data_IF_191269646450
#
_entry.id   IF_191269646450
#
_cell.length_a   1.000
_cell.length_b   1.000
_cell.length_c   1.000
_cell.angle_alpha   90.00
_cell.angle_beta   90.00
_cell.angle_gamma   90.00
#
_symmetry.space_group_name_H-M   'P 1'
#
loop_
_entity.id
_entity.type
_entity.pdbx_description
1 polymer ?
#
# COMPACT_ATOMS: atom_id res chain seq x y z
N UNK A 1 54.23 26.62 34.01
CA UNK A 1 53.88 28.11 33.14
C UNK A 1 53.86 27.55 31.45
N UNK A 2 52.51 27.33 31.02
CA UNK A 2 52.65 26.89 29.26
C UNK A 2 52.64 27.87 28.47
N UNK A 3 53.58 27.57 27.52
CA UNK A 3 53.69 28.93 26.67
C UNK A 3 53.16 29.49 26.15
N UNK A 4 52.80 30.73 26.13
CA UNK A 4 51.94 31.34 24.90
C UNK A 4 51.88 30.97 23.79
N UNK A 5 53.08 30.81 23.26
CA UNK A 5 53.48 30.13 21.84
C UNK A 5 52.54 28.94 21.32
N UNK A 6 52.56 28.31 22.66
CA UNK A 6 51.68 27.05 22.60
C UNK A 6 49.90 26.92 22.51
N UNK A 7 49.52 28.20 23.27
CA UNK A 7 47.77 28.34 23.36
C UNK A 7 47.55 28.66 22.01
N UNK A 8 48.13 29.41 21.43
CA UNK A 8 48.40 30.01 20.37
C UNK A 8 47.95 28.85 19.08
N UNK A 9 48.64 28.38 18.97
CA UNK A 9 49.23 27.14 17.99
C UNK A 9 47.74 25.98 17.57
N UNK A 10 47.45 25.88 19.59
CA UNK A 10 46.67 25.18 19.85
C UNK A 10 44.88 25.94 19.12
N UNK A 11 44.90 27.24 19.74
CA UNK A 11 43.72 28.11 19.25
C UNK A 11 43.25 28.21 17.62
N UNK A 12 44.63 28.16 16.68
CA UNK A 12 45.05 27.97 15.31
C UNK A 12 44.39 26.66 15.25
N UNK A 13 44.92 25.86 15.43
CA UNK A 13 44.45 24.53 15.16
C UNK A 13 42.97 23.89 15.07
N UNK A 14 42.04 24.33 15.83
CA UNK A 14 41.00 24.60 16.64
C UNK A 14 40.48 25.48 15.70
N UNK A 15 40.72 26.37 14.86
CA UNK A 15 39.95 27.39 14.02
C UNK A 15 39.74 26.42 12.44
N UNK A 16 40.12 25.46 12.20
CA UNK A 16 40.80 24.92 11.14
C UNK A 16 38.97 24.00 11.00
N UNK A 17 37.87 24.71 10.02
CA UNK A 17 37.03 23.91 9.80
C UNK A 17 36.83 22.35 9.24
N UNK A 18 36.82 21.80 9.65
CA UNK A 18 36.93 20.54 9.38
C UNK A 18 35.63 19.82 8.63
N UNK A 19 35.72 20.72 7.44
CA UNK A 19 34.89 20.26 6.64
C UNK A 19 35.00 18.78 6.03
N UNK A 20 35.04 17.49 5.98
CA UNK A 20 34.91 16.23 6.00
C UNK A 20 33.52 16.41 4.88
N UNK A 21 33.80 17.11 4.01
CA UNK A 21 32.74 16.64 2.93
C UNK A 21 33.37 15.48 1.79
N UNK A 22 32.62 14.03 2.48
CA UNK A 22 32.45 13.04 1.76
C UNK A 22 32.25 13.35 0.48
N UNK A 23 32.93 13.98 -0.74
CA UNK A 23 32.58 13.63 -1.95
C UNK A 23 32.60 12.57 -2.79
N UNK A 24 31.23 11.81 -2.66
CA UNK A 24 31.34 10.33 -3.52
C UNK A 24 32.12 11.08 -5.06
N UNK A 25 33.41 9.65 -5.46
CA UNK A 25 33.95 9.83 -6.38
C UNK A 25 33.15 10.08 -7.79
N UNK A 26 33.47 11.25 -8.75
CA UNK A 26 32.80 11.68 -9.93
C UNK A 26 32.26 10.13 -10.96
N UNK A 27 33.27 9.02 -10.87
CA UNK A 27 32.92 7.93 -11.79
C UNK A 27 31.60 7.07 -11.09
N UNK A 28 31.16 7.20 -9.60
CA UNK A 28 30.42 6.68 -8.91
C UNK A 28 29.03 7.38 -9.26
N UNK A 29 29.00 8.74 -9.04
CA UNK A 29 28.26 9.56 -9.37
C UNK A 29 27.58 9.25 -10.64
N UNK A 30 27.83 9.75 -11.76
CA UNK A 30 27.94 9.17 -13.23
C UNK A 30 27.48 8.12 -13.60
N UNK A 31 27.84 7.02 -13.00
CA UNK A 31 27.24 5.37 -12.88
C UNK A 31 25.94 5.29 -12.74
N UNK A 32 25.66 5.89 -11.27
CA UNK A 32 24.32 6.20 -10.44
C UNK A 32 23.29 6.84 -11.14
N UNK A 33 23.65 7.99 -11.81
CA UNK A 33 23.16 8.59 -13.13
C UNK A 33 22.24 8.19 -14.10
N UNK A 34 23.63 7.25 -14.77
CA UNK A 34 23.46 6.47 -15.94
C UNK A 34 22.07 5.24 -15.73
N UNK A 35 22.23 4.81 -14.30
CA UNK A 35 21.16 3.88 -13.91
C UNK A 35 19.60 4.71 -13.57
N UNK A 36 20.01 5.73 -13.26
CA UNK A 36 18.67 6.21 -12.69
C UNK A 36 17.74 6.80 -14.24
N UNK A 37 19.18 7.25 -15.14
CA UNK A 37 18.15 7.52 -16.64
C UNK A 37 17.78 6.57 -16.90
N UNK A 38 18.37 5.28 -17.34
CA UNK A 38 17.62 4.05 -17.51
C UNK A 38 16.31 3.33 -17.10
N UNK A 39 16.48 3.44 -15.77
CA UNK A 39 15.20 3.04 -15.16
C UNK A 39 13.84 4.27 -15.40
N UNK A 40 14.17 5.49 -15.50
CA UNK A 40 13.27 6.66 -16.33
C UNK A 40 12.83 6.12 -17.25
N UNK A 41 13.60 6.27 -18.51
CA UNK A 41 13.35 5.90 -19.56
C UNK A 41 12.92 4.49 -19.93
N UNK A 42 13.16 3.45 -18.96
CA UNK A 42 12.41 2.22 -19.03
C UNK A 42 10.48 2.38 -18.37
N UNK A 43 10.89 3.45 -17.42
CA UNK A 43 9.35 3.65 -16.37
C UNK A 43 8.66 4.21 -17.77
N UNK A 44 9.08 5.06 -18.56
CA UNK A 44 8.16 5.94 -19.26
C UNK A 44 8.32 5.48 -20.88
N UNK A 45 8.85 4.05 -21.05
CA UNK A 45 8.49 3.10 -22.42
C UNK A 45 7.54 2.38 -22.00
N UNK A 46 7.27 1.50 -20.68
CA UNK A 46 6.54 0.76 -20.00
C UNK A 46 5.91 1.37 -18.76
N UNK A 47 4.99 1.85 -19.02
CA UNK A 47 4.65 2.89 -17.87
C UNK A 47 3.47 1.60 -17.19
N UNK A 48 3.85 1.48 -15.63
CA UNK A 48 3.20 0.49 -14.80
C UNK A 48 1.94 1.62 -14.41
N UNK A 49 0.44 0.46 -13.98
CA UNK A 49 -0.39 0.91 -12.97
C UNK A 49 0.04 0.66 -12.32
N UNK A 50 -0.63 1.56 -11.00
CA UNK A 50 -0.79 0.82 -9.37
C UNK A 50 -2.54 1.20 -9.29
N UNK A 51 -2.88 0.61 -8.29
CA UNK A 51 -4.44 0.85 -7.68
C UNK A 51 -4.93 1.44 -6.21
N UNK A 52 -5.27 2.14 -5.85
CA UNK A 52 -5.14 1.96 -4.55
C UNK A 52 -6.91 2.38 -4.22
N UNK A 53 -7.72 1.59 -3.03
CA UNK A 53 -8.91 1.93 -2.67
C UNK A 53 -8.54 2.31 -1.64
N UNK A 54 -9.82 3.62 -0.78
CA UNK A 54 -9.70 4.68 -0.15
C UNK A 54 -11.25 3.84 0.67
N UNK A 55 -11.53 3.28 1.83
CA UNK A 55 -12.44 2.72 2.46
C UNK A 55 -12.66 4.24 3.41
N UNK A 56 -14.63 3.76 3.05
CA UNK A 56 -15.23 4.92 4.38
C UNK A 56 -14.86 4.21 5.92
N UNK A 57 -14.67 3.26 6.00
CA UNK A 57 -14.50 2.56 7.59
C UNK A 57 -13.23 1.29 7.05
N UNK A 58 -12.65 1.39 8.58
CA UNK A 58 -11.59 -0.01 8.62
C UNK A 58 -12.53 -1.26 8.97
N UNK A 59 -13.37 -1.29 9.19
CA UNK A 59 -14.20 -2.52 9.61
C UNK A 59 -15.76 -2.46 9.86
N UNK A 60 -16.31 -3.44 9.14
CA UNK A 60 -17.91 -3.37 8.96
C UNK A 60 -18.96 -3.90 10.31
N UNK A 61 -20.15 -3.99 10.07
CA UNK A 61 -20.94 -5.29 10.21
C UNK A 61 -21.45 -6.07 9.31
N UNK A 62 -22.09 -6.75 9.74
CA UNK A 62 -23.43 -7.64 8.60
C UNK A 62 -24.15 -6.49 8.28
N UNK A 63 -24.63 -6.31 6.91
CA UNK A 63 -25.84 -5.42 6.45
C UNK A 63 -25.57 -4.39 6.41
N UNK A 64 -23.95 -3.86 6.48
CA UNK A 64 -23.87 -2.59 6.34
C UNK A 64 -22.90 -2.59 4.88
N UNK A 65 -23.05 -1.90 4.02
CA UNK A 65 -22.51 -1.16 2.61
C UNK A 65 -20.57 -0.69 2.84
N UNK A 66 -20.38 -1.42 2.22
CA UNK A 66 -18.72 -1.02 2.23
C UNK A 66 -18.61 0.46 0.82
N UNK A 67 -18.72 1.56 1.13
CA UNK A 67 -18.29 1.96 0.09
C UNK A 67 -16.40 2.66 0.17
N UNK A 68 -16.06 3.04 -1.42
CA UNK A 68 -14.64 3.46 -1.71
C UNK A 68 -14.63 3.75 -2.94
N UNK A 69 -13.38 4.66 -2.71
CA UNK A 69 -13.12 5.66 -3.53
C UNK A 69 -11.63 4.54 -4.07
N UNK A 70 -11.54 4.73 -5.74
CA UNK A 70 -10.43 4.17 -6.82
C UNK A 70 -9.43 5.32 -6.82
N UNK A 71 -8.25 5.01 -6.60
CA UNK A 71 -7.25 6.22 -7.13
C UNK A 71 -6.61 4.79 -8.69
N UNK A 72 -6.24 5.31 -9.77
CA UNK A 72 -5.64 4.11 -10.68
C UNK A 72 -4.69 5.32 -11.38
N UNK A 73 -3.21 4.87 -10.97
CA UNK A 73 -2.07 6.15 -10.97
C UNK A 73 -0.97 5.43 -11.84
N UNK A 74 0.07 5.93 -12.11
CA UNK A 74 0.96 5.64 -12.83
C UNK A 74 2.19 5.16 -11.32
N UNK A 75 3.02 3.70 -12.06
CA UNK A 75 3.48 3.73 -10.43
C UNK A 75 4.37 4.92 -10.31
N UNK A 76 5.34 5.30 -11.21
CA UNK A 76 6.31 6.17 -11.32
C UNK A 76 6.43 7.42 -10.63
N UNK A 77 5.55 8.02 -10.82
CA UNK A 77 5.01 9.56 -10.84
C UNK A 77 3.51 9.77 -9.91
N UNK A 78 2.98 8.83 -9.91
CA UNK A 78 1.71 8.86 -9.53
C UNK A 78 0.73 9.71 -9.40
N UNK A 79 0.63 10.05 -10.88
CA UNK A 79 -0.17 10.63 -11.73
C UNK A 79 -1.53 9.65 -12.30
N UNK A 80 -2.27 10.70 -12.22
CA UNK A 80 -3.62 9.81 -12.74
C UNK A 80 -3.66 9.00 -13.81
N UNK A 81 -3.66 7.64 -14.02
CA UNK A 81 -3.34 6.70 -15.49
C UNK A 81 -4.42 6.78 -15.97
N UNK A 82 -4.52 7.16 -17.57
CA UNK A 82 -5.21 6.95 -18.58
C UNK A 82 -5.26 5.84 -19.60
N UNK A 83 -4.03 4.98 -19.44
CA UNK A 83 -4.36 3.40 -19.72
C UNK A 83 -5.23 2.60 -19.77
N UNK A 84 -5.79 2.43 -18.79
CA UNK A 84 -7.09 2.10 -17.94
C UNK A 84 -8.14 2.47 -17.90
N UNK A 85 -8.94 2.02 -18.57
CA UNK A 85 -10.47 2.75 -18.81
C UNK A 85 -11.33 2.02 -17.64
N UNK A 86 -10.98 0.77 -17.69
CA UNK A 86 -11.79 0.21 -16.31
C UNK A 86 -11.11 -0.41 -15.30
N UNK A 87 -12.01 -0.43 -13.85
CA UNK A 87 -11.16 -1.45 -13.03
C UNK A 87 -11.92 -2.10 -12.38
N UNK A 88 -11.52 -3.20 -11.75
CA UNK A 88 -12.48 -4.80 -11.50
C UNK A 88 -11.94 -4.80 -9.88
N UNK A 89 -13.09 -4.75 -9.31
CA UNK A 89 -13.14 -4.77 -8.03
C UNK A 89 -13.66 -6.03 -7.35
N UNK A 90 -12.72 -6.93 -6.50
CA UNK A 90 -13.50 -8.24 -5.95
C UNK A 90 -13.45 -8.37 -4.99
N UNK A 91 -14.50 -8.60 -4.03
CA UNK A 91 -14.47 -9.21 -2.36
C UNK A 91 -14.32 -10.53 -2.14
N UNK A 92 -13.84 -11.15 -1.58
CA UNK A 92 -13.81 -12.35 -1.40
C UNK A 92 -13.72 -12.66 0.31
N UNK A 93 -14.31 -14.18 -0.16
CA UNK A 93 -14.59 -14.20 1.07
C UNK A 93 -13.44 -14.95 2.53
N UNK A 94 -13.49 -15.48 3.38
CA UNK A 94 -12.60 -16.00 4.42
C UNK A 94 -12.13 -17.34 3.70
N UNK A 95 -12.72 -17.26 2.82
CA UNK A 95 -12.21 -19.11 2.00
C UNK A 95 -11.11 -18.61 1.15
N UNK A 96 -11.40 -17.35 0.38
CA UNK A 96 -10.20 -17.13 -0.67
C UNK A 96 -11.47 -17.27 -2.15
N UNK A 97 -12.94 -17.24 -1.41
CA UNK A 97 -13.68 -17.50 -3.07
C UNK A 97 -14.40 -16.23 -3.28
N UNK A 98 -14.23 -15.49 -4.78
CA UNK A 98 -14.88 -14.52 -4.86
C UNK A 98 -16.12 -14.45 -5.00
N UNK A 99 -16.70 -13.73 -3.70
CA UNK A 99 -18.49 -13.57 -3.73
C UNK A 99 -19.03 -12.25 -4.13
N UNK A 100 -18.55 -11.25 -4.83
CA UNK A 100 -19.16 -10.05 -5.19
C UNK A 100 -17.72 -9.55 -6.36
N UNK A 101 -18.45 -9.41 -7.45
CA UNK A 101 -17.66 -8.25 -8.10
C UNK A 101 -17.86 -6.44 -8.76
N UNK A 102 -17.26 -6.06 -8.78
CA UNK A 102 -17.50 -4.75 -9.44
C UNK A 102 -16.61 -4.62 -10.93
N UNK A 103 -17.35 -4.28 -11.37
CA UNK A 103 -16.32 -3.28 -12.80
C UNK A 103 -17.08 -1.82 -13.10
N UNK A 104 -15.73 -0.85 -12.68
CA UNK A 104 -16.27 0.27 -12.98
C UNK A 104 -15.30 1.41 -13.71
N UNK A 105 -16.26 2.16 -14.27
CA UNK A 105 -15.55 2.81 -15.48
C UNK A 105 -14.65 3.80 -14.66
N UNK A 106 -13.52 4.03 -14.96
CA UNK A 106 -12.04 4.81 -14.63
C UNK A 106 -12.30 6.18 -15.59
N UNK A 107 -12.39 7.32 -14.65
CA UNK A 107 -12.44 8.43 -15.54
C UNK A 107 -11.36 9.74 -14.75
N UNK A 108 -10.12 9.95 -15.90
CA UNK A 108 -9.31 10.58 -14.71
C UNK A 108 -8.46 9.99 -13.88
N UNK A 109 -7.98 8.94 -13.68
CA UNK A 109 -7.22 7.99 -12.99
C UNK A 109 -8.49 7.72 -11.45
N UNK A 110 -9.70 8.18 -11.75
CA UNK A 110 -10.80 7.56 -10.19
C UNK A 110 -11.90 7.20 -10.74
N UNK A 111 -12.41 6.28 -9.76
CA UNK A 111 -13.87 5.79 -9.74
C UNK A 111 -14.19 5.55 -8.46
N UNK A 112 -15.67 5.01 -8.13
CA UNK A 112 -16.13 4.75 -7.10
C UNK A 112 -17.00 3.35 -6.66
N UNK A 113 -17.36 3.22 -5.79
CA UNK A 113 -18.18 1.70 -5.83
C UNK A 113 -18.79 1.46 -4.66
N UNK A 114 -19.41 0.56 -4.37
CA UNK A 114 -19.75 -0.35 -2.85
C UNK A 114 -19.90 -1.45 -3.01
N UNK A 115 -20.19 -2.36 -2.41
CA UNK A 115 -20.31 -3.44 -1.91
C UNK A 115 -21.38 -4.17 -1.08
N UNK A 116 -22.87 -4.57 -1.24
CA UNK A 116 -23.12 -4.26 -0.14
C UNK A 116 -23.46 -5.98 0.72
N UNK A 117 -23.11 -5.52 2.10
CA UNK A 117 -23.13 -7.51 2.29
C UNK A 117 -24.24 -7.74 3.32
N UNK A 118 -25.19 -7.46 2.65
CA UNK A 118 -26.79 -8.09 2.81
C UNK A 118 -27.29 -8.80 2.24
N UNK A 119 -26.45 -9.14 1.00
CA UNK A 119 -27.18 -10.23 -0.18
C UNK A 119 -26.52 -11.56 -0.26
N UNK A 120 -25.77 -12.02 0.37
CA UNK A 120 -25.18 -13.27 0.83
C UNK A 120 -25.27 -13.33 2.37
N UNK A 121 -24.87 -14.55 2.53
CA UNK A 121 -24.89 -15.25 4.46
C UNK A 121 -23.23 -14.73 4.92
N UNK A 122 -22.84 -13.43 4.81
CA UNK A 122 -22.01 -13.10 5.25
C UNK A 122 -21.78 -13.30 7.01
N UNK A 123 -21.36 -14.13 7.17
CA UNK A 123 -20.52 -14.43 8.71
C UNK A 123 -19.54 -13.69 8.72
N UNK A 124 -19.32 -13.29 10.27
CA UNK A 124 -18.45 -12.50 10.68
C UNK A 124 -17.10 -13.40 10.60
N UNK A 125 -15.69 -12.48 9.47
CA UNK A 125 -14.99 -12.98 9.65
C UNK A 125 -14.15 -12.06 8.40
N UNK A 126 -12.88 -12.26 8.47
CA UNK A 126 -12.07 -11.39 7.18
C UNK A 126 -12.21 -11.42 6.23
N UNK A 127 -12.67 -10.70 5.19
CA UNK A 127 -13.06 -10.12 3.72
C UNK A 127 -11.76 -9.69 3.45
N UNK A 128 -11.77 -10.10 2.03
CA UNK A 128 -10.42 -9.37 1.50
C UNK A 128 -11.08 -8.73 -0.04
N UNK A 129 -10.61 -7.42 0.28
CA UNK A 129 -10.81 -6.85 -0.99
C UNK A 129 -9.52 -6.61 -2.11
N UNK A 130 -9.59 -7.12 -3.43
CA UNK A 130 -9.09 -7.00 -4.50
C UNK A 130 -9.49 -6.17 -5.40
N UNK A 131 -8.38 -5.13 -6.19
CA UNK A 131 -8.35 -4.69 -7.46
C UNK A 131 -7.29 -4.24 -8.18
N UNK A 132 -7.82 -4.20 -9.53
CA UNK A 132 -7.19 -4.71 -10.62
C UNK A 132 -7.39 -3.80 -11.85
N UNK A 133 -6.51 -3.27 -12.48
CA UNK A 133 -6.57 -3.72 -14.14
C UNK A 133 -6.45 -4.18 -14.99
N UNK A 134 -7.05 -4.83 -15.74
CA UNK A 134 -6.60 -6.31 -17.03
C UNK A 134 -4.94 -5.64 -17.18
N UNK A 135 -4.75 -4.30 -17.44
CA UNK A 135 -2.97 -4.13 -17.86
C UNK A 135 -1.97 -4.94 -16.70
N UNK A 136 -2.41 -3.99 -15.43
CA UNK A 136 -1.53 -4.29 -14.49
C UNK A 136 -1.60 -5.99 -14.44
N UNK A 137 -2.36 -7.16 -14.81
CA UNK A 137 -2.36 -8.53 -14.65
C UNK A 137 -0.78 -8.34 -15.84
N UNK A 138 -0.54 -8.29 -16.19
CA UNK A 138 1.03 -8.52 -17.45
C UNK A 138 2.23 -8.18 -16.44
N UNK A 139 2.17 -8.29 -15.40
CA UNK A 139 3.04 -7.71 -14.21
C UNK A 139 3.03 -8.26 -12.86
N UNK A 140 2.38 -9.28 -13.05
CA UNK A 140 2.03 -10.60 -11.82
C UNK A 140 1.23 -9.93 -10.85
N UNK A 141 0.81 -11.14 -9.96
CA UNK A 141 -0.30 -11.02 -9.09
C UNK A 141 -0.06 -10.23 -7.67
N UNK A 142 1.10 -9.48 -7.59
CA UNK A 142 1.71 -9.16 -6.63
C UNK A 142 1.53 -7.32 -6.46
N UNK A 143 1.55 -6.90 -8.09
CA UNK A 143 1.20 -5.53 -8.44
C UNK A 143 -0.59 -5.27 -7.99
N UNK A 144 -1.30 -6.08 -7.80
CA UNK A 144 -2.93 -6.42 -7.39
C UNK A 144 -2.99 -5.75 -6.00
N UNK A 145 -3.87 -4.53 -5.84
CA UNK A 145 -4.26 -3.79 -4.81
C UNK A 145 -4.77 -4.93 -3.90
N UNK A 146 -4.73 -5.39 -2.47
CA UNK A 146 -5.34 -6.25 -1.66
C UNK A 146 -5.28 -5.55 -0.47
N UNK A 147 -6.21 -5.57 0.48
CA UNK A 147 -6.89 -5.05 1.65
C UNK A 147 -7.98 -5.92 2.77
N UNK A 148 -8.04 -6.77 3.66
CA UNK A 148 -8.56 -7.43 4.50
C UNK A 148 -9.04 -6.56 5.16
N UNK A 149 -10.43 -6.74 5.68
CA UNK A 149 -11.63 -6.00 5.65
C UNK A 149 -11.99 -6.88 6.94
N UNK A 150 -11.86 -6.60 8.24
CA UNK A 150 -13.12 -7.41 9.05
C UNK A 150 -14.58 -7.10 9.36
N UNK A 151 -14.93 -8.09 9.36
CA UNK A 151 -16.79 -8.11 9.09
C UNK A 151 -16.94 -8.16 10.82
N UNK A 152 -18.01 -7.98 11.46
CA UNK A 152 -18.80 -8.50 12.86
C UNK A 152 -19.70 -8.56 12.78
N UNK A 153 -20.14 -9.64 13.41
CA UNK A 153 -21.97 -9.97 13.65
C UNK A 153 -22.47 -8.53 13.92
N UNK A 154 -23.51 -8.35 13.19
CA UNK A 154 -24.02 -7.28 13.62
C UNK A 154 -25.26 -7.25 15.47
N UNK A 155 -24.69 -6.57 16.37
CA UNK A 155 -25.14 -6.75 17.98
C UNK A 155 -27.07 -6.68 17.66
N UNK A 156 -27.81 -8.11 18.01
CA UNK A 156 -28.73 -7.97 18.36
C UNK A 156 -29.53 -7.06 19.00
N UNK A 157 -29.10 -6.63 19.72
CA UNK A 157 -29.71 -5.04 20.39
C UNK A 157 -28.28 -4.80 20.84
N UNK A 158 -28.53 -3.15 20.91
CA UNK A 158 -27.36 -2.27 21.60
C UNK A 158 -26.77 -2.66 22.86
N UNK A 159 -25.80 -3.15 22.98
CA UNK A 159 -25.26 -3.32 24.28
C UNK A 159 -24.83 -4.95 24.70
N UNK A 160 -25.05 -5.68 23.49
CA UNK A 160 -25.15 -7.18 24.09
C UNK A 160 -23.70 -7.41 23.51
N UNK A 161 -22.54 -6.69 23.19
CA UNK A 161 -21.38 -7.31 23.63
C UNK A 161 -20.75 -7.67 24.37
N UNK A 162 -21.39 -8.56 24.32
CA UNK A 162 -20.60 -9.71 25.96
C UNK A 162 -18.90 -9.94 25.65
N UNK A 163 -18.63 -9.65 26.36
CA UNK A 163 -16.82 -9.74 26.04
C UNK A 163 -16.13 -11.32 25.60
N UNK A 164 -16.84 -12.00 25.64
CA UNK A 164 -16.90 -13.66 25.37
C UNK A 164 -16.96 -13.71 23.87
N UNK A 165 -16.91 -12.48 22.88
CA UNK A 165 -17.19 -12.53 21.58
C UNK A 165 -15.98 -11.66 20.99
N UNK A 166 -15.52 -10.74 21.67
CA UNK A 166 -14.41 -10.26 21.91
C UNK A 166 -13.12 -10.84 21.45
N UNK A 167 -13.55 -12.16 22.49
CA UNK A 167 -12.02 -13.04 22.41
C UNK A 167 -11.59 -13.74 21.62
N UNK A 168 -13.21 -14.28 20.79
CA UNK A 168 -13.31 -15.38 19.85
C UNK A 168 -12.67 -14.64 18.64
N UNK A 169 -12.36 -12.91 18.50
CA UNK A 169 -11.98 -12.64 17.27
C UNK A 169 -10.69 -11.96 17.64
N UNK A 170 -10.08 -12.23 18.32
CA UNK A 170 -8.66 -11.78 18.72
C UNK A 170 -7.50 -12.96 18.73
N UNK A 171 -8.30 -14.08 18.48
CA UNK A 171 -7.70 -15.29 18.73
C UNK A 171 -7.19 -15.84 16.97
N UNK A 172 -7.73 -14.86 15.71
CA UNK A 172 -6.96 -15.26 14.30
C UNK A 172 -5.73 -15.26 14.14
N UNK A 173 -5.50 -16.18 14.19
CA UNK A 173 -3.85 -15.92 13.88
C UNK A 173 -3.73 -16.11 12.32
N UNK A 174 -2.87 -14.65 12.15
CA UNK A 174 -2.60 -14.73 10.83
C UNK A 174 -1.84 -15.62 10.07
N UNK A 175 -2.67 -16.21 9.40
CA UNK A 175 -2.08 -17.43 8.21
C UNK A 175 -0.42 -17.22 8.22
N UNK A 176 0.78 -17.71 8.74
CA UNK A 176 2.00 -17.56 8.87
C UNK A 176 2.30 -18.02 7.12
N UNK A 177 3.10 -16.66 6.52
CA UNK A 177 3.21 -16.80 5.51
C UNK A 177 4.68 -17.77 5.54
N UNK A 178 4.31 -19.18 4.41
CA UNK A 178 5.25 -20.05 4.87
C UNK A 178 6.31 -19.45 3.75
N UNK A 179 7.22 -19.07 4.46
CA UNK A 179 8.93 -18.86 3.89
C UNK A 179 8.92 -20.13 2.85
N UNK A 180 9.00 -20.35 2.05
CA UNK A 180 9.82 -20.90 0.70
C UNK A 180 11.48 -21.30 1.25
N UNK A 181 11.89 -21.80 1.75
CA UNK A 181 13.07 -21.84 2.13
C UNK A 181 13.80 -22.11 0.64
N UNK A 182 14.19 -21.70 -0.01
CA UNK A 182 14.83 -21.89 -1.33
C UNK A 182 15.90 -22.36 -0.68
#
# INVERSE_FOLDING_TARGET
MMNRAILVLLFLLSALPFSLQAQMPDSIVRKLSGYIEAVQNFGEMLPQEKVYLHFDNTSYYQGDPVWFQCYVVTSELNRPSDLSKTLYVELLNPGGEVIAKRVLPVKNGRCHGSFELTQLPFYSGFYEVRAYTKYMLNFGEEVIFSRVLPVFDKPRVAGDFKEKNIQKYAVYKYPQVRKKNG
#
